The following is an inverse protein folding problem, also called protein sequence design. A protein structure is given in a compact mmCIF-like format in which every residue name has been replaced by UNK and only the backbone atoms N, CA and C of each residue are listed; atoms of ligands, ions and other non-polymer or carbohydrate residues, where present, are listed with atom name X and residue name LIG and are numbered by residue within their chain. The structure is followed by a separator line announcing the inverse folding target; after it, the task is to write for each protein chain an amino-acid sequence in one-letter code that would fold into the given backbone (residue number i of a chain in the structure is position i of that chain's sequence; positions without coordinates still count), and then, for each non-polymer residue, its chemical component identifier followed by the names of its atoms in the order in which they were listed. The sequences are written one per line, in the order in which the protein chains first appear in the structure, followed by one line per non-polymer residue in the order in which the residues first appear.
data_IF_856790548367
#
_entry.id   IF_856790548367
#
_cell.length_a   1.000
_cell.length_b   1.000
_cell.length_c   1.000
_cell.angle_alpha   90.00
_cell.angle_beta   90.00
_cell.angle_gamma   90.00
#
_symmetry.space_group_name_H-M   'P 1'
#
loop_
_entity.id
_entity.type
_entity.pdbx_description
1 polymer ?
#
# COMPACT_ATOMS: atom_id res chain seq x y z
N UNK A 1 -63.59 17.15 9.89
CA UNK A 1 -62.61 16.78 11.32
C UNK A 1 -62.27 15.79 11.31
N UNK A 2 -61.22 15.43 10.75
CA UNK A 2 -60.22 14.45 11.84
C UNK A 2 -58.85 14.43 10.79
N UNK A 3 -58.00 15.17 11.60
CA UNK A 3 -56.34 15.14 10.86
C UNK A 3 -55.81 13.37 11.17
N UNK A 4 -55.31 13.11 9.78
CA UNK A 4 -54.88 12.45 9.56
C UNK A 4 -53.25 12.86 9.71
N UNK A 5 -52.29 12.09 10.71
CA UNK A 5 -51.18 11.68 10.87
C UNK A 5 -50.25 10.93 9.40
N UNK A 6 -49.24 11.26 9.05
CA UNK A 6 -48.84 10.92 8.37
C UNK A 6 -47.40 10.91 8.94
N UNK A 7 -47.30 9.77 9.54
CA UNK A 7 -46.00 9.24 9.58
C UNK A 7 -44.99 8.51 8.90
N UNK A 8 -43.79 9.27 8.27
CA UNK A 8 -42.74 8.92 7.02
C UNK A 8 -42.43 8.52 8.02
N UNK A 9 -42.15 6.85 8.09
CA UNK A 9 -41.36 5.98 8.55
C UNK A 9 -39.88 5.87 7.52
N UNK A 10 -38.69 6.22 7.59
CA UNK A 10 -37.54 6.13 7.08
C UNK A 10 -37.39 4.63 7.21
N UNK A 11 -37.87 3.74 6.34
CA UNK A 11 -36.87 2.69 6.40
C UNK A 11 -35.90 3.17 5.50
N UNK A 12 -34.80 2.30 6.72
CA UNK A 12 -33.02 2.31 6.33
C UNK A 12 -33.09 1.06 5.78
N UNK A 13 -33.15 1.35 4.07
CA UNK A 13 -32.66 0.10 3.27
C UNK A 13 -31.10 -0.41 3.56
N UNK A 14 -31.51 -1.44 4.73
CA UNK A 14 -29.72 -1.70 4.99
C UNK A 14 -30.15 -3.11 3.93
N UNK A 15 -29.94 -2.97 2.51
CA UNK A 15 -29.03 -4.18 1.92
C UNK A 15 -28.95 -5.02 2.75
N UNK A 16 -28.91 -6.36 3.07
CA UNK A 16 -28.75 -7.51 3.57
C UNK A 16 -27.44 -8.16 2.65
N UNK A 17 -26.41 -7.47 2.12
CA UNK A 17 -25.26 -8.00 1.39
C UNK A 17 -24.94 -9.46 1.57
N UNK A 18 -25.37 -10.37 0.31
CA UNK A 18 -25.11 -12.12 1.19
C UNK A 18 -23.84 -12.47 1.50
N UNK A 19 -23.58 -12.96 2.42
CA UNK A 19 -22.15 -13.87 3.30
C UNK A 19 -21.42 -14.18 2.11
N UNK A 20 -20.83 -14.18 1.57
CA UNK A 20 -20.25 -14.38 0.17
C UNK A 20 -19.06 -15.50 1.16
N UNK A 21 -18.73 -16.50 0.95
CA UNK A 21 -17.64 -17.31 1.07
C UNK A 21 -16.97 -16.12 -0.01
N UNK A 22 -15.39 -16.14 0.73
CA UNK A 22 -14.46 -15.92 -0.72
C UNK A 22 -14.32 -16.95 -1.45
N UNK A 23 -14.44 -16.72 -2.84
CA UNK A 23 -14.28 -18.19 -3.97
C UNK A 23 -12.96 -16.88 -4.46
N UNK A 24 -12.10 -17.25 -4.50
CA UNK A 24 -11.04 -16.62 -5.15
C UNK A 24 -11.38 -16.75 -6.68
N UNK A 25 -11.44 -16.00 -7.54
CA UNK A 25 -11.74 -16.22 -8.87
C UNK A 25 -10.49 -17.59 -9.52
N UNK A 26 -11.69 -18.10 -10.22
CA UNK A 26 -10.55 -19.30 -11.39
C UNK A 26 -9.99 -18.96 -12.25
N UNK A 27 -9.67 -17.65 -12.41
CA UNK A 27 -9.02 -16.95 -14.08
C UNK A 27 -7.78 -16.24 -13.10
N UNK A 28 -6.81 -16.99 -13.36
CA UNK A 28 -5.34 -16.65 -13.74
C UNK A 28 -4.57 -16.01 -14.77
N UNK A 29 -3.64 -15.40 -14.23
CA UNK A 29 -2.82 -15.11 -15.73
C UNK A 29 -1.31 -16.19 -15.53
N UNK A 30 -1.27 -16.65 -16.29
CA UNK A 30 0.18 -17.78 -16.69
C UNK A 30 0.85 -16.81 -17.70
N UNK A 31 2.29 -16.60 -17.37
CA UNK A 31 3.11 -15.61 -18.10
C UNK A 31 4.48 -16.31 -17.84
N UNK A 32 5.30 -16.12 -19.25
CA UNK A 32 6.71 -16.51 -18.86
C UNK A 32 7.38 -14.39 -18.84
N UNK A 33 7.39 -14.44 -17.54
CA UNK A 33 7.72 -13.03 -17.18
C UNK A 33 8.94 -13.18 -15.58
N UNK A 34 9.91 -12.28 -15.86
CA UNK A 34 10.86 -12.53 -15.41
C UNK A 34 11.11 -10.83 -14.81
N UNK A 35 11.43 -11.39 -13.22
CA UNK A 35 12.01 -9.30 -12.53
C UNK A 35 13.26 -9.52 -13.06
N UNK A 36 13.96 -8.33 -13.38
CA UNK A 36 15.25 -8.36 -13.69
C UNK A 36 15.62 -7.21 -13.13
N UNK A 37 14.89 -6.32 -12.28
CA UNK A 37 15.37 -4.60 -11.36
C UNK A 37 14.40 -4.50 -10.52
N UNK A 38 14.85 -4.18 -9.22
CA UNK A 38 14.30 -4.17 -8.00
C UNK A 38 14.99 -2.40 -7.31
N UNK A 39 13.67 -1.67 -7.38
CA UNK A 39 14.45 0.05 -7.02
C UNK A 39 13.38 -0.12 -5.88
N UNK A 40 14.04 0.89 -4.91
CA UNK A 40 13.12 0.91 -3.92
C UNK A 40 13.57 2.53 -3.39
N UNK A 41 12.63 3.72 -2.89
CA UNK A 41 12.78 4.77 -2.05
C UNK A 41 12.02 5.12 -0.95
N UNK A 42 12.39 5.88 0.14
CA UNK A 42 11.76 5.98 1.60
C UNK A 42 12.19 7.55 1.80
N UNK A 43 11.40 8.40 1.97
CA UNK A 43 12.12 9.59 2.53
C UNK A 43 12.86 9.00 4.08
N UNK A 44 13.11 10.36 3.93
CA UNK A 44 14.38 10.48 5.31
C UNK A 44 13.56 11.04 6.28
N UNK A 45 12.78 11.81 6.66
CA UNK A 45 12.07 12.16 7.34
C UNK A 45 10.93 10.94 8.43
N UNK A 46 10.87 11.48 9.52
CA UNK A 46 10.10 9.96 10.40
C UNK A 46 9.02 10.60 11.18
N UNK A 47 8.37 9.79 11.45
CA UNK A 47 7.19 10.06 12.38
C UNK A 47 7.11 8.76 13.23
N UNK A 48 7.37 9.12 15.03
CA UNK A 48 7.70 8.15 15.69
C UNK A 48 6.45 8.17 16.52
N UNK A 49 5.78 6.80 17.27
CA UNK A 49 4.90 6.66 18.31
C UNK A 49 4.67 7.95 19.31
N UNK A 50 5.24 8.78 19.54
CA UNK A 50 5.52 9.79 20.29
C UNK A 50 3.95 10.79 19.89
N UNK A 51 4.21 11.15 18.55
CA UNK A 51 3.27 11.82 17.85
C UNK A 51 2.23 11.36 17.56
N UNK A 52 1.65 10.23 17.62
CA UNK A 52 0.05 9.72 17.43
C UNK A 52 -0.18 9.46 19.10
N UNK A 53 0.91 9.26 20.33
CA UNK A 53 0.50 9.24 21.46
C UNK A 53 0.04 10.96 22.03
N UNK A 54 0.50 11.57 21.56
CA UNK A 54 0.11 12.99 21.70
C UNK A 54 -0.97 13.52 20.93
N UNK A 55 -1.49 13.04 19.98
CA UNK A 55 -2.86 12.59 19.24
C UNK A 55 -4.12 12.17 20.08
N UNK A 56 -3.55 11.04 20.64
CA UNK A 56 -4.46 10.04 20.98
C UNK A 56 -4.89 11.17 22.87
N UNK A 57 -3.96 11.04 22.85
CA UNK A 57 -4.38 11.77 24.27
C UNK A 57 -5.44 13.25 23.90
N UNK A 58 -5.15 14.57 23.38
CA UNK A 58 -5.91 15.24 23.04
C UNK A 58 -7.10 15.28 22.63
N UNK A 59 -7.20 14.25 21.89
CA UNK A 59 -8.81 13.43 21.36
C UNK A 59 -9.53 12.60 22.88
N UNK A 60 -8.95 12.52 23.83
CA UNK A 60 -9.21 11.57 25.28
C UNK A 60 -9.30 10.39 24.69
N UNK A 61 -8.61 9.42 24.65
CA UNK A 61 -8.61 8.17 24.39
C UNK A 61 -6.97 8.09 24.16
N UNK A 62 -6.19 7.97 25.70
CA UNK A 62 -4.80 8.09 26.10
C UNK A 62 -4.43 7.30 25.70
N UNK A 63 -3.12 6.98 24.86
CA UNK A 63 -2.18 5.52 24.68
C UNK A 63 -0.84 6.14 24.60
N UNK A 64 -0.02 5.30 25.64
CA UNK A 64 1.67 5.71 24.97
C UNK A 64 2.15 5.63 24.31
N UNK A 65 3.65 5.81 23.71
CA UNK A 65 4.02 5.35 22.37
C UNK A 65 4.19 3.39 22.72
N UNK A 66 4.50 3.18 23.99
CA UNK A 66 4.75 1.75 24.22
C UNK A 66 3.48 0.50 24.09
N UNK A 67 2.12 1.69 24.30
CA UNK A 67 1.01 0.89 23.64
C UNK A 67 0.27 0.86 22.30
N UNK A 68 1.15 1.74 21.11
CA UNK A 68 0.50 2.28 20.43
C UNK A 68 1.65 0.85 19.55
N UNK A 69 2.84 0.78 19.82
CA UNK A 69 4.07 -0.37 19.22
C UNK A 69 3.32 -1.55 19.80
N UNK A 70 3.07 -1.56 20.67
CA UNK A 70 2.50 -3.22 20.99
C UNK A 70 1.20 -3.78 20.76
N UNK A 71 0.66 -2.89 19.56
CA UNK A 71 -0.68 -3.16 19.58
C UNK A 71 -0.66 -2.94 17.93
N UNK A 72 -0.05 -2.08 17.31
CA UNK A 72 0.24 -1.91 16.12
C UNK A 72 1.67 -3.07 15.39
N UNK A 73 2.58 -2.91 16.24
CA UNK A 73 3.97 -4.10 15.84
C UNK A 73 4.61 -2.81 15.32
N UNK A 74 4.35 -1.34 15.08
CA UNK A 74 5.08 -0.25 14.18
C UNK A 74 5.69 0.64 15.17
N UNK A 75 7.27 1.04 15.19
CA UNK A 75 7.95 2.18 16.07
C UNK A 75 8.10 3.37 15.04
N UNK A 76 7.81 3.22 13.74
CA UNK A 76 8.27 4.55 12.48
C UNK A 76 7.71 4.61 11.59
N UNK A 77 7.50 5.71 11.22
CA UNK A 77 7.08 5.55 9.79
C UNK A 77 7.97 6.82 8.52
N UNK A 78 8.29 6.55 7.44
CA UNK A 78 9.36 7.20 6.86
C UNK A 78 8.53 8.15 6.23
N UNK A 79 8.21 9.45 6.55
CA UNK A 79 7.49 10.64 5.50
C UNK A 79 8.45 11.67 4.90
N UNK A 80 7.67 12.47 3.66
CA UNK A 80 8.26 13.51 3.18
C UNK A 80 8.54 15.02 4.30
N UNK A 81 9.23 15.58 4.22
CA UNK A 81 9.26 16.69 5.01
C UNK A 81 7.65 17.86 4.73
N UNK A 82 6.88 17.75 3.63
CA UNK A 82 5.85 18.02 3.10
C UNK A 82 4.85 17.77 4.05
N UNK A 83 5.06 16.13 4.83
CA UNK A 83 4.27 15.70 5.94
C UNK A 83 4.31 15.89 6.89
N UNK A 84 5.44 16.18 7.41
CA UNK A 84 6.44 16.79 8.65
C UNK A 84 5.64 18.16 9.04
N UNK A 85 5.33 19.17 7.82
CA UNK A 85 5.19 20.33 7.58
C UNK A 85 3.50 19.95 8.01
N UNK A 86 2.81 19.50 7.27
CA UNK A 86 0.94 19.43 7.17
C UNK A 86 0.78 18.93 8.84
N UNK A 87 1.52 17.67 9.19
CA UNK A 87 1.84 17.29 10.89
C UNK A 87 1.67 18.11 11.83
N UNK A 88 2.85 19.52 11.68
CA UNK A 88 3.22 20.52 12.39
C UNK A 88 1.81 21.75 12.36
N UNK A 89 1.19 21.72 11.21
CA UNK A 89 0.20 22.42 10.51
C UNK A 89 -0.77 21.94 11.62
N UNK A 90 -1.63 20.60 11.54
CA UNK A 90 -2.44 20.13 12.07
C UNK A 90 -2.48 19.74 13.56
N UNK A 91 -1.01 19.43 14.29
CA UNK A 91 -1.16 19.51 15.76
C UNK A 91 -0.09 20.02 16.65
N UNK A 92 0.10 21.35 15.65
CA UNK A 92 1.31 22.33 16.83
C UNK A 92 2.35 22.12 16.39
N UNK A 93 2.76 23.33 15.96
CA UNK A 93 4.96 23.14 15.61
C UNK A 93 5.85 22.48 17.06
N UNK A 94 5.40 22.18 17.68
CA UNK A 94 6.17 21.91 19.11
C UNK A 94 5.56 20.64 19.30
N UNK A 95 4.68 19.91 18.33
CA UNK A 95 4.40 18.16 18.66
C UNK A 95 5.39 17.29 18.21
N UNK A 96 5.56 16.68 19.50
CA UNK A 96 6.50 15.62 19.34
C UNK A 96 6.36 14.36 18.32
N UNK A 97 7.49 13.84 18.15
CA UNK A 97 7.93 12.84 17.71
C UNK A 97 8.07 13.01 15.89
N UNK A 98 8.00 14.33 15.08
CA UNK A 98 8.48 14.31 14.22
C UNK A 98 10.02 14.72 13.95
N UNK A 99 10.43 13.97 13.37
CA UNK A 99 12.18 14.30 13.03
C UNK A 99 12.07 14.52 11.52
N UNK A 100 12.67 15.90 11.40
CA UNK A 100 13.49 15.92 10.14
C UNK A 100 14.31 15.27 9.56
N UNK A 101 14.04 15.27 7.90
CA UNK A 101 14.95 14.38 7.17
C UNK A 101 15.96 15.18 7.16
N UNK A 102 16.92 14.49 5.86
CA UNK A 102 17.95 15.55 5.66
C UNK A 102 17.07 16.87 4.64
N UNK A 103 18.39 17.63 4.60
CA UNK A 103 17.67 18.87 3.57
C UNK A 103 17.12 19.11 1.89
N UNK A 104 17.92 17.67 1.38
CA UNK A 104 17.79 16.74 0.02
C UNK A 104 16.15 16.65 -0.28
N UNK A 105 15.55 16.45 1.03
CA UNK A 105 14.17 15.82 0.68
C UNK A 105 13.10 17.01 1.10
N UNK A 106 13.39 18.52 0.93
CA UNK A 106 12.44 19.59 1.79
C UNK A 106 11.28 19.44 0.74
N UNK A 107 11.47 19.86 -0.73
CA UNK A 107 10.28 20.04 -2.01
C UNK A 107 9.95 18.78 -2.85
N UNK A 108 10.67 17.24 -1.92
CA UNK A 108 10.30 15.72 -2.92
C UNK A 108 8.95 16.05 -2.84
N UNK A 109 8.67 15.32 -4.38
CA UNK A 109 7.19 15.02 -4.81
C UNK A 109 7.27 13.46 -4.71
N UNK A 110 5.73 12.80 -4.91
CA UNK A 110 5.62 11.55 -5.51
C UNK A 110 6.71 11.11 -6.65
N UNK A 111 6.40 12.11 -7.64
CA UNK A 111 6.83 11.51 -8.93
C UNK A 111 8.63 11.95 -8.52
N UNK A 112 9.11 12.62 -7.86
CA UNK A 112 10.68 12.74 -7.54
C UNK A 112 10.91 11.47 -6.79
N UNK A 113 9.82 10.51 -5.66
CA UNK A 113 10.21 9.16 -5.13
C UNK A 113 10.48 7.79 -5.82
N UNK A 114 9.41 8.11 -7.29
CA UNK A 114 9.09 7.30 -8.36
C UNK A 114 10.23 7.34 -9.27
N UNK A 115 10.81 8.83 -9.67
CA UNK A 115 11.99 8.29 -10.32
C UNK A 115 13.37 7.74 -9.64
N UNK A 116 13.44 8.31 -8.54
CA UNK A 116 14.43 7.43 -7.73
C UNK A 116 14.01 5.52 -7.77
N UNK A 117 13.32 5.65 -7.44
CA UNK A 117 12.92 3.73 -7.66
C UNK A 117 13.54 3.49 -8.45
N UNK A 118 12.63 4.06 -9.85
CA UNK A 118 13.06 3.74 -11.39
C UNK A 118 14.28 3.44 -11.72
N UNK A 119 15.33 4.61 -11.47
CA UNK A 119 16.58 4.70 -11.44
C UNK A 119 17.37 3.53 -11.04
N UNK A 120 17.21 2.88 -10.04
CA UNK A 120 17.61 2.10 -8.94
C UNK A 120 16.87 0.91 -9.15
N UNK A 121 16.18 0.50 -10.27
CA UNK A 121 15.52 -0.48 -10.41
C UNK A 121 16.29 -0.91 -12.11
N UNK A 122 16.36 0.04 -13.02
CA UNK A 122 17.34 0.12 -14.47
C UNK A 122 18.68 -0.27 -13.70
N UNK A 123 18.98 0.75 -12.84
CA UNK A 123 20.76 -0.10 -12.57
C UNK A 123 21.14 -1.49 -11.63
N UNK A 124 19.81 -1.62 -11.51
CA UNK A 124 20.49 -2.95 -10.30
C UNK A 124 19.90 -3.98 -11.79
N UNK A 125 19.27 -3.79 -12.62
CA UNK A 125 19.27 -4.82 -14.10
C UNK A 125 20.16 -4.25 -15.28
N UNK A 126 21.19 -3.07 -15.10
CA UNK A 126 22.53 -2.70 -15.74
C UNK A 126 21.83 -2.42 -17.04
N UNK A 127 20.24 -2.27 -17.18
CA UNK A 127 19.55 -1.05 -18.44
C UNK A 127 19.70 0.11 -18.47
N UNK A 128 19.51 0.65 -19.83
CA UNK A 128 19.54 2.10 -20.05
C UNK A 128 17.84 2.29 -19.63
N UNK A 129 17.65 3.45 -20.02
CA UNK A 129 16.61 3.68 -19.58
C UNK A 129 15.73 3.62 -21.24
N UNK A 130 16.71 3.97 -22.40
CA UNK A 130 15.60 3.46 -23.64
C UNK A 130 15.45 2.58 -24.23
N UNK A 131 15.98 1.51 -23.25
CA UNK A 131 15.39 -0.31 -23.49
C UNK A 131 14.10 -0.16 -23.13
N UNK A 132 13.12 0.38 -22.01
CA UNK A 132 12.12 0.42 -21.91
C UNK A 132 10.85 0.68 -22.64
N UNK A 133 10.07 -0.53 -23.14
CA UNK A 133 9.26 -0.18 -23.98
C UNK A 133 7.61 0.62 -23.56
N UNK A 134 7.54 0.34 -22.17
CA UNK A 134 6.38 0.85 -22.01
C UNK A 134 6.33 0.78 -19.84
N UNK A 135 6.08 2.28 -19.42
CA UNK A 135 5.66 2.35 -17.88
C UNK A 135 4.51 1.88 -17.98
N UNK A 136 4.28 1.27 -16.35
CA UNK A 136 2.71 1.19 -16.10
C UNK A 136 3.16 1.63 -14.49
N UNK A 137 2.09 2.38 -13.74
CA UNK A 137 1.83 3.13 -12.51
C UNK A 137 0.70 2.22 -12.05
N UNK A 138 1.48 2.31 -10.75
CA UNK A 138 0.06 2.40 -9.30
C UNK A 138 0.59 2.75 -8.79
N UNK A 139 -0.71 3.41 -7.92
CA UNK A 139 -0.48 4.14 -7.12
C UNK A 139 -2.03 4.12 -6.14
N UNK A 140 -2.18 4.35 -4.76
CA UNK A 140 -3.64 4.73 -3.90
C UNK A 140 -3.99 6.58 -3.76
N UNK A 141 -2.69 6.97 -4.06
CA UNK A 141 -2.98 8.26 -3.01
C UNK A 141 -2.35 9.25 -4.00
N UNK A 142 -2.15 8.98 -5.66
CA UNK A 142 -1.65 9.84 -6.66
C UNK A 142 -2.36 10.97 -7.03
N UNK A 143 -1.66 12.32 -6.34
CA UNK A 143 -2.56 13.88 -6.61
C UNK A 143 -3.17 14.08 -8.00
N UNK A 144 -1.96 13.87 -8.90
CA UNK A 144 -2.19 14.04 -10.46
C UNK A 144 -3.00 13.03 -11.40
N UNK A 145 -4.29 13.97 -11.69
CA UNK A 145 -5.11 12.94 -12.88
C UNK A 145 -4.52 13.04 -14.15
N UNK A 146 -3.76 14.08 -14.43
CA UNK A 146 -3.08 14.01 -16.07
C UNK A 146 -1.96 15.35 -15.66
N UNK A 147 -0.96 15.13 -16.28
CA UNK A 147 -0.45 13.99 -16.74
C UNK A 147 0.22 13.00 -15.24
N UNK A 148 -0.03 11.72 -15.54
CA UNK A 148 0.13 10.71 -14.49
C UNK A 148 1.54 10.26 -13.73
N UNK A 149 2.06 10.15 -12.66
CA UNK A 149 3.21 9.21 -12.11
C UNK A 149 4.26 8.92 -13.41
N UNK A 150 3.20 7.98 -13.85
CA UNK A 150 4.21 6.91 -15.24
C UNK A 150 4.71 7.79 -16.55
N UNK A 151 3.70 8.85 -16.89
CA UNK A 151 3.80 9.82 -17.66
C UNK A 151 5.04 10.66 -17.33
N UNK A 152 4.99 11.44 -15.72
CA UNK A 152 6.35 12.04 -15.55
C UNK A 152 7.49 11.48 -14.87
N UNK A 153 7.51 9.79 -15.18
CA UNK A 153 8.38 9.35 -14.69
C UNK A 153 9.14 8.63 -16.08
N UNK A 154 8.22 8.62 -17.52
CA UNK A 154 8.77 8.27 -18.88
C UNK A 154 9.83 9.67 -18.88
N UNK A 155 8.57 10.68 -18.85
CA UNK A 155 9.40 12.32 -18.86
C UNK A 155 11.34 12.27 -18.44
N UNK A 156 10.48 11.84 -16.94
CA UNK A 156 11.73 12.49 -16.52
C UNK A 156 13.65 11.35 -16.20
N UNK A 157 13.11 10.05 -16.83
CA UNK A 157 13.95 9.08 -17.66
C UNK A 157 14.34 9.53 -18.54
N UNK A 158 14.14 10.37 -19.53
CA UNK A 158 14.55 10.51 -21.08
C UNK A 158 13.79 9.87 -22.16
N UNK A 159 13.06 8.91 -21.44
CA UNK A 159 12.32 7.92 -22.51
C UNK A 159 11.72 8.75 -23.55
N UNK A 160 11.68 8.27 -24.71
CA UNK A 160 10.97 9.04 -25.92
C UNK A 160 9.49 8.56 -25.63
N UNK A 161 8.56 8.52 -26.68
CA UNK A 161 7.32 8.53 -26.58
C UNK A 161 6.86 7.06 -26.08
N UNK A 162 6.03 6.81 -25.86
CA UNK A 162 5.63 5.15 -25.61
C UNK A 162 4.26 4.76 -24.40
N UNK A 163 3.80 3.70 -24.28
CA UNK A 163 2.68 3.71 -23.56
C UNK A 163 3.19 4.16 -21.95
N UNK A 164 2.55 5.05 -21.33
CA UNK A 164 2.23 4.94 -20.05
C UNK A 164 1.12 5.39 -19.53
N UNK A 165 1.16 4.18 -18.77
CA UNK A 165 -0.60 4.09 -18.11
C UNK A 165 -0.41 4.22 -16.78
N UNK A 166 -1.56 4.46 -15.65
CA UNK A 166 -1.63 4.55 -15.00
C UNK A 166 -2.66 3.36 -14.02
N UNK A 167 -2.54 2.69 -13.22
CA UNK A 167 -4.04 2.11 -12.79
C UNK A 167 -3.83 2.69 -10.97
N UNK A 168 -5.23 3.02 -10.81
CA UNK A 168 -5.57 3.34 -9.58
C UNK A 168 -6.58 2.73 -8.55
N UNK A 169 -6.02 2.10 -7.67
CA UNK A 169 -6.88 0.97 -6.75
C UNK A 169 -6.19 1.85 -5.09
N UNK A 170 -6.65 0.63 -4.57
CA UNK A 170 -6.33 0.66 -3.25
C UNK A 170 -4.81 -0.05 -2.96
N UNK A 171 -4.47 -0.57 -1.67
CA UNK A 171 -2.90 -1.59 -1.21
C UNK A 171 -2.83 -2.30 -2.78
N UNK A 172 -3.85 -2.97 -2.95
CA UNK A 172 -3.94 -4.60 -3.97
C UNK A 172 -3.78 -3.76 -5.71
N UNK A 173 -3.92 -2.78 -5.85
CA UNK A 173 -3.42 -2.41 -7.10
C UNK A 173 -1.81 -2.51 -7.52
N UNK A 174 -0.98 -2.85 -6.61
CA UNK A 174 0.12 -3.63 -7.36
C UNK A 174 0.16 -4.60 -7.95
N UNK A 175 -0.91 -5.79 -7.44
CA UNK A 175 -0.59 -7.17 -8.25
C UNK A 175 -1.37 -7.50 -9.54
N UNK A 176 -2.59 -6.38 -9.35
CA UNK A 176 -3.17 -5.58 -10.69
C UNK A 176 -2.18 -4.98 -11.50
N UNK A 177 -1.10 -4.34 -11.25
CA UNK A 177 -0.23 -3.84 -12.08
C UNK A 177 0.81 -5.35 -12.85
N UNK A 178 1.04 -5.65 -12.00
CA UNK A 178 1.64 -7.10 -12.34
C UNK A 178 1.27 -8.08 -13.28
N UNK A 179 -0.22 -8.65 -13.08
CA UNK A 179 -0.76 -8.50 -14.29
C UNK A 179 -1.05 -7.92 -15.62
N UNK A 180 -1.03 -6.63 -15.30
CA UNK A 180 -1.05 -5.66 -16.70
C UNK A 180 0.78 -6.31 -16.94
N UNK A 181 1.53 -5.80 -16.58
CA UNK A 181 3.09 -6.10 -16.67
C UNK A 181 3.19 -7.54 -17.79
N UNK A 182 2.26 -8.87 -17.02
CA UNK A 182 2.29 -9.96 -17.72
C UNK A 182 1.82 -9.86 -18.89
N UNK A 183 0.37 -9.47 -19.24
CA UNK A 183 -0.11 -8.78 -20.19
C UNK A 183 0.24 -8.46 -21.07
N UNK A 184 1.05 -7.81 -20.75
CA UNK A 184 1.76 -6.58 -22.04
C UNK A 184 2.95 -7.57 -22.62
N UNK A 185 3.92 -7.64 -21.85
CA UNK A 185 4.91 -8.53 -22.35
C UNK A 185 4.53 -9.70 -22.78
N UNK A 186 3.06 -10.24 -22.71
CA UNK A 186 3.14 -11.26 -23.28
C UNK A 186 2.19 -11.76 -24.58
N UNK A 187 1.41 -10.54 -24.97
CA UNK A 187 0.18 -10.05 -25.94
C UNK A 187 1.40 -8.83 -26.82
N UNK A 188 1.68 -7.97 -26.20
CA UNK A 188 2.27 -7.34 -26.92
C UNK A 188 3.72 -7.53 -28.05
N UNK A 189 4.25 -6.28 -28.67
CA UNK A 189 6.09 -6.41 -28.28
C UNK A 189 6.64 -5.86 -27.90
N UNK A 190 6.53 -5.50 -26.73
CA UNK A 190 6.82 -5.45 -25.76
C UNK A 190 7.85 -6.66 -25.13
N UNK A 191 8.88 -5.99 -24.80
CA UNK A 191 10.18 -6.40 -24.19
C UNK A 191 10.36 -6.78 -22.81
N UNK A 192 10.51 -5.44 -22.64
CA UNK A 192 11.10 -4.94 -21.22
C UNK A 192 9.75 -3.71 -20.81
N UNK A 193 9.27 -3.91 -19.53
CA UNK A 193 7.92 -3.12 -18.60
C UNK A 193 8.88 -2.72 -17.71
N UNK A 194 8.84 -1.21 -17.58
CA UNK A 194 8.55 -0.71 -16.15
C UNK A 194 8.04 -0.49 -15.15
N UNK A 195 7.21 -1.23 -14.25
CA UNK A 195 6.36 -1.21 -13.66
C UNK A 195 6.54 0.47 -11.90
N UNK A 196 6.02 0.85 -11.84
CA UNK A 196 6.31 2.36 -10.49
C UNK A 196 5.11 2.26 -9.99
N UNK A 197 5.74 2.64 -8.35
CA UNK A 197 4.47 2.72 -7.69
C UNK A 197 5.00 3.84 -6.79
N UNK A 198 4.23 4.88 -6.18
CA UNK A 198 4.47 5.88 -5.50
C UNK A 198 4.02 6.31 -4.45
N UNK A 199 4.43 6.19 -3.10
CA UNK A 199 2.67 6.19 -1.75
C UNK A 199 2.70 7.58 -1.23
N UNK A 200 2.31 8.43 -0.86
CA UNK A 200 2.08 9.77 -0.12
C UNK A 200 0.78 9.91 0.51
N UNK A 201 0.61 9.00 1.59
CA UNK A 201 -1.20 8.53 2.05
C UNK A 201 -1.27 9.63 2.51
N UNK A 202 -0.75 9.84 4.23
CA UNK A 202 -0.78 10.61 4.94
C UNK A 202 -1.17 11.88 4.43
N UNK A 203 -0.40 12.75 3.57
CA UNK A 203 -1.13 14.42 3.08
C UNK A 203 -2.01 14.25 2.20
N UNK A 204 -2.34 13.32 1.23
CA UNK A 204 -2.81 12.84 0.64
C UNK A 204 -4.65 12.85 0.32
N UNK A 205 -4.72 11.41 1.21
CA UNK A 205 -5.57 10.94 1.29
C UNK A 205 -6.27 10.14 2.75
N UNK A 206 -5.50 10.77 4.03
CA UNK A 206 -5.54 10.43 5.47
C UNK A 206 -6.06 11.43 6.19
N UNK A 207 -6.30 11.56 7.16
CA UNK A 207 -6.57 12.61 8.26
C UNK A 207 -5.68 12.40 9.07
N UNK A 208 -4.42 13.10 9.28
CA UNK A 208 -3.36 13.04 10.43
C UNK A 208 -3.97 13.40 11.87
N UNK A 209 -5.24 13.43 12.11
CA UNK A 209 -5.97 13.59 13.26
C UNK A 209 -6.24 12.40 13.55
N UNK A 210 -6.76 11.65 12.72
CA UNK A 210 -7.39 9.83 12.86
C UNK A 210 -6.35 9.01 12.99
N UNK A 211 -5.76 9.12 14.58
CA UNK A 211 -4.44 8.33 14.63
C UNK A 211 -4.68 7.14 14.54
N UNK A 212 -5.72 6.17 14.54
CA UNK A 212 -6.13 5.01 14.56
C UNK A 212 -6.25 4.77 13.47
N UNK A 213 -6.21 5.16 11.88
CA UNK A 213 -5.96 4.95 11.19
C UNK A 213 -4.54 5.45 10.29
N UNK A 214 -4.38 7.04 10.78
CA UNK A 214 -3.07 7.40 10.21
C UNK A 214 -1.90 6.54 10.96
N UNK A 215 -1.87 5.92 12.13
CA UNK A 215 -0.47 6.12 12.71
C UNK A 215 0.10 4.67 11.96
N UNK A 216 -0.75 3.69 10.90
CA UNK A 216 -0.26 3.31 10.46
C UNK A 216 0.90 2.84 9.22
N UNK A 217 0.48 4.10 8.55
CA UNK A 217 0.98 4.48 7.24
C UNK A 217 2.11 5.22 6.92
N UNK A 218 3.58 5.03 6.11
CA UNK A 218 4.50 5.60 5.94
C UNK A 218 4.17 6.17 4.19
N UNK A 219 5.47 6.41 3.60
CA UNK A 219 5.53 6.88 2.68
C UNK A 219 6.62 6.43 1.64
N UNK A 220 7.07 6.40 0.39
CA UNK A 220 7.56 5.77 -0.55
C UNK A 220 7.12 5.22 -1.78
N UNK A 221 8.39 4.77 -2.65
CA UNK A 221 8.24 4.66 -3.51
C UNK A 221 9.23 3.01 -3.96
N UNK A 222 8.40 2.54 -5.21
CA UNK A 222 9.25 1.12 -5.54
C UNK A 222 9.35 1.47 -7.38
N UNK A 223 10.09 0.13 -7.62
CA UNK A 223 9.85 0.35 -9.55
C UNK A 223 10.09 -1.25 -9.46
N UNK A 224 9.92 -1.79 -10.31
CA UNK A 224 10.19 -3.17 -11.14
C UNK A 224 10.52 -2.60 -12.23
N UNK A 225 11.43 -3.97 -12.81
CA UNK A 225 11.96 -3.76 -14.41
C UNK A 225 11.19 -5.62 -14.54
N UNK A 226 10.95 -5.43 -15.38
CA UNK A 226 9.79 -6.50 -15.88
C UNK A 226 10.46 -7.39 -17.34
N UNK A 227 10.67 -8.13 -18.06
CA UNK A 227 10.96 -8.62 -19.17
C UNK A 227 10.49 -10.22 -19.54
N UNK A 228 10.35 -10.26 -21.08
CA UNK A 228 9.81 -11.93 -21.41
C UNK A 228 10.97 -12.98 -20.84
N UNK A 229 10.76 -14.28 -19.85
CA UNK A 229 11.41 -14.82 -19.41
C UNK A 229 10.87 -16.20 -19.92
N UNK A 230 11.97 -17.05 -19.40
CA UNK A 230 11.73 -18.83 -19.90
C UNK A 230 11.06 -19.23 -19.40
N UNK A 231 10.58 -19.23 -18.04
CA UNK A 231 10.29 -19.58 -16.98
C UNK A 231 8.38 -19.41 -16.44
N UNK A 232 7.46 -19.88 -16.13
CA UNK A 232 5.98 -19.66 -15.85
C UNK A 232 6.46 -18.39 -14.83
N UNK A 233 5.28 -17.40 -14.68
CA UNK A 233 5.17 -16.90 -13.63
C UNK A 233 3.50 -17.09 -13.19
N UNK A 234 2.85 -16.74 -12.37
CA UNK A 234 1.27 -16.75 -12.08
C UNK A 234 0.74 -15.57 -11.24
N UNK A 235 -0.17 -14.94 -11.68
CA UNK A 235 -1.16 -13.78 -10.97
C UNK A 235 -2.50 -13.63 -10.83
N UNK A 236 -3.00 -14.09 -9.34
CA UNK A 236 -4.46 -13.47 -9.84
C UNK A 236 -5.17 -12.38 -8.95
N UNK A 237 -5.89 -11.97 -9.42
CA UNK A 237 -6.77 -10.81 -8.49
C UNK A 237 -8.31 -10.98 -8.32
N UNK A 238 -8.44 -10.47 -7.10
CA UNK A 238 -10.06 -10.53 -7.19
C UNK A 238 -10.61 -9.34 -6.72
N UNK A 239 -11.96 -8.39 -6.49
CA UNK A 239 -12.61 -7.75 -5.65
C UNK A 239 -13.48 -8.29 -5.02
N UNK A 240 -14.07 -7.94 -4.31
CA UNK A 240 -15.41 -8.04 -3.48
C UNK A 240 -15.91 -6.86 -2.71
N UNK A 241 -16.29 -5.81 -3.88
CA UNK A 241 -17.26 -4.80 -3.34
C UNK A 241 -18.19 -4.60 -2.49
N UNK A 242 -19.03 -5.92 -2.12
CA UNK A 242 -19.53 -6.05 -0.86
C UNK A 242 -18.62 -5.74 0.55
N UNK A 243 -17.45 -5.90 0.65
CA UNK A 243 -16.42 -5.67 1.71
C UNK A 243 -15.87 -4.07 1.75
N UNK A 244 -16.41 -3.31 0.22
CA UNK A 244 -15.76 -2.05 0.55
C UNK A 244 -16.14 -1.06 1.43
N UNK A 245 -17.24 -1.00 2.16
CA UNK A 245 -17.82 -0.67 3.68
C UNK A 245 -16.14 -0.33 4.84
N UNK A 246 -15.29 -1.29 4.33
CA UNK A 246 -14.73 -1.86 5.51
C UNK A 246 -13.49 -1.09 5.66
N UNK A 247 -12.87 -0.57 4.23
CA UNK A 247 -11.93 0.52 3.97
C UNK A 247 -11.97 1.23 2.85
N UNK A 248 -12.62 2.15 2.37
CA UNK A 248 -12.78 3.45 1.36
C UNK A 248 -12.58 4.54 1.57
N UNK A 249 -11.86 4.95 0.42
CA UNK A 249 -11.71 6.95 -0.07
C UNK A 249 -12.48 6.96 -0.73
N UNK A 250 -13.47 8.24 -0.67
CA UNK A 250 -14.25 8.68 -1.45
C UNK A 250 -13.15 10.59 -1.84
N UNK A 251 -13.30 10.38 -3.17
CA UNK A 251 -12.50 11.52 -3.86
C UNK A 251 -13.50 12.30 -3.67
N UNK A 252 -13.05 13.83 -3.18
CA UNK A 252 -13.52 14.48 -3.29
C UNK A 252 -14.11 15.61 -4.54
N UNK A 253 -15.36 15.60 -4.65
CA UNK A 253 -15.81 16.72 -5.68
C UNK A 253 -15.47 17.91 -5.50
N UNK A 254 -15.71 18.70 -6.55
CA UNK A 254 -15.22 20.19 -6.85
C UNK A 254 -16.17 21.23 -5.57
N UNK A 255 -17.22 20.43 -5.90
CA UNK A 255 -18.06 21.18 -4.40
C UNK A 255 -18.09 21.16 -3.38
N UNK A 256 -17.26 19.71 -3.46
CA UNK A 256 -17.04 19.52 -1.62
C UNK A 256 -16.11 20.59 -1.16
N UNK A 257 -15.14 20.68 -1.56
CA UNK A 257 -14.00 21.90 -1.45
C UNK A 257 -13.59 22.74 -0.38
N UNK A 258 -14.55 23.94 -0.25
CA UNK A 258 -15.27 24.65 0.47
C UNK A 258 -15.53 24.30 1.81
N UNK A 259 -16.40 22.97 1.98
CA UNK A 259 -16.91 22.08 3.21
C UNK A 259 -15.62 21.90 3.44
N UNK A 260 -14.87 21.03 3.08
CA UNK A 260 -13.44 20.34 3.20
C UNK A 260 -12.58 21.51 4.00
N UNK A 261 -12.30 22.73 3.41
CA UNK A 261 -11.47 23.77 4.35
C UNK A 261 -12.15 24.47 5.80
N UNK A 262 -13.70 24.44 5.32
CA UNK A 262 -14.15 24.67 6.88
C UNK A 262 -14.02 24.10 7.78
N UNK A 263 -14.15 22.16 7.79
CA UNK A 263 -14.17 20.90 8.55
C UNK A 263 -13.02 21.06 8.92
N UNK A 264 -11.66 21.19 7.78
CA UNK A 264 -10.24 21.02 8.53
C UNK A 264 -10.26 22.06 9.43
N UNK A 265 -10.05 23.69 9.46
CA UNK A 265 -10.25 24.36 10.06
C UNK A 265 -11.04 24.08 11.87
N UNK A 266 -12.23 24.08 11.60
CA UNK A 266 -12.59 23.46 12.32
C UNK A 266 -12.19 22.21 13.61
N UNK A 267 -11.48 21.30 12.84
CA UNK A 267 -10.92 20.09 13.57
C UNK A 267 -9.62 20.58 14.10
N UNK A 268 -8.75 21.56 13.51
CA UNK A 268 -7.68 22.19 14.04
C UNK A 268 -8.13 23.00 14.93
N UNK A 269 -9.05 23.69 15.17
CA UNK A 269 -9.62 24.55 16.36
C UNK A 269 -9.52 23.77 17.82
N UNK A 270 -10.66 22.68 17.52
CA UNK A 270 -11.03 22.14 18.37
C UNK A 270 -9.71 20.83 19.09
N UNK A 271 -8.71 20.45 18.06
CA UNK A 271 -7.39 20.38 18.71
C UNK A 271 -6.82 21.13 19.40
N UNK A 272 -6.69 22.12 19.12
CA UNK A 272 -5.93 23.27 19.66
C UNK A 272 -6.12 23.62 21.04
N UNK A 273 -8.02 23.62 21.09
CA UNK A 273 -8.64 24.17 22.34
C UNK A 273 -8.42 22.58 23.14
N UNK A 274 -8.66 21.62 22.52
CA UNK A 274 -8.43 20.22 23.79
C UNK A 274 -9.81 19.44 23.99
N UNK A 275 -10.82 20.31 22.96
CA UNK A 275 -11.58 19.63 23.06
C UNK A 275 -11.71 18.40 22.09
N UNK A 276 -11.55 17.25 22.52
CA UNK A 276 -11.37 15.84 21.72
C UNK A 276 -12.84 15.77 21.64
N UNK A 277 -14.01 15.90 22.42
CA UNK A 277 -15.30 15.54 22.00
C UNK A 277 -15.51 15.61 20.69
N UNK A 278 -15.71 17.27 20.41
CA UNK A 278 -16.08 17.75 19.23
C UNK A 278 -15.48 17.23 18.18
N UNK A 279 -14.30 16.85 18.49
CA UNK A 279 -13.14 16.45 17.44
C UNK A 279 -13.77 15.08 17.00
N UNK A 280 -13.25 14.22 17.87
CA UNK A 280 -13.79 13.12 17.70
C UNK A 280 -15.51 12.52 16.98
N UNK A 281 -16.48 13.70 17.07
CA UNK A 281 -17.40 13.61 16.34
C UNK A 281 -17.00 14.19 14.59
N UNK A 282 -16.73 14.94 14.90
CA UNK A 282 -16.33 15.43 13.49
C UNK A 282 -15.70 14.10 12.84
N UNK A 283 -14.56 13.67 13.09
CA UNK A 283 -13.74 12.46 12.16
C UNK A 283 -14.84 11.38 12.12
N UNK A 284 -15.72 11.07 12.93
CA UNK A 284 -16.84 10.49 12.89
C UNK A 284 -17.84 10.85 11.70
N UNK A 285 -17.89 11.61 11.63
CA UNK A 285 -19.39 12.42 10.86
C UNK A 285 -18.50 12.45 9.38
N UNK A 286 -17.61 13.06 8.58
CA UNK A 286 -17.10 14.00 7.73
C UNK A 286 -15.78 12.55 7.61
N UNK A 287 -16.86 12.13 6.20
CA UNK A 287 -16.24 11.39 4.95
C UNK A 287 -15.23 12.00 3.85
N UNK A 288 -15.61 12.70 3.20
CA UNK A 288 -14.91 13.03 2.16
C UNK A 288 -13.63 13.42 2.21
N UNK A 289 -13.22 13.10 1.55
CA UNK A 289 -11.31 13.07 1.17
C UNK A 289 -10.73 12.65 2.10
N UNK A 290 -10.98 11.80 2.88
CA UNK A 290 -10.70 11.15 3.91
C UNK A 290 -10.47 9.21 4.07
N UNK A 291 -9.70 8.62 4.39
CA UNK A 291 -9.92 7.11 4.09
C UNK A 291 -10.63 6.51 5.14
N UNK A 292 -11.31 5.80 5.97
CA UNK A 292 -12.02 5.36 6.24
C UNK A 292 -11.93 4.16 6.08
N UNK A 293 -11.60 3.31 8.05
CA UNK A 293 -11.60 2.00 7.93
C UNK A 293 -12.10 1.23 9.35
N UNK A 294 -12.59 0.14 8.94
CA UNK A 294 -13.08 -0.60 9.94
C UNK A 294 -12.30 -1.63 10.16
N UNK A 295 -10.93 -1.00 11.19
CA UNK A 295 -10.25 -2.49 11.33
C UNK A 295 -10.42 -3.78 12.01
N UNK A 296 -11.78 -4.12 12.26
CA UNK A 296 -11.98 -5.02 12.65
C UNK A 296 -12.65 -5.76 11.66
N UNK A 297 -13.28 -5.29 10.81
CA UNK A 297 -13.65 -6.12 9.58
C UNK A 297 -12.56 -6.44 8.47
N UNK A 298 -11.85 -5.27 8.31
CA UNK A 298 -10.13 -5.52 7.45
C UNK A 298 -8.91 -6.86 8.55
N UNK A 299 -9.40 -6.55 9.44
CA UNK A 299 -8.11 -7.43 10.47
C UNK A 299 -9.36 -9.07 10.11
N UNK A 300 -10.64 -9.30 10.08
CA UNK A 300 -10.95 -10.36 9.87
C UNK A 300 -10.69 -11.24 8.73
N UNK A 301 -11.02 -10.28 7.10
CA UNK A 301 -11.10 -10.26 5.76
C UNK A 301 -9.49 -10.25 4.99
N UNK A 302 -8.82 -9.33 5.36
CA UNK A 302 -7.82 -9.20 4.72
C UNK A 302 -6.53 -10.60 4.89
N UNK A 303 -6.55 -11.35 6.10
CA UNK A 303 -5.40 -12.18 5.87
C UNK A 303 -5.96 -13.14 5.18
N UNK A 304 -7.54 -13.83 5.50
CA UNK A 304 -7.97 -14.74 4.45
C UNK A 304 -8.21 -14.47 3.56
N UNK A 305 -8.24 -13.14 2.72
CA UNK A 305 -7.87 -12.86 1.27
C UNK A 305 -6.92 -13.50 0.97
N UNK A 306 -5.70 -13.09 1.18
CA UNK A 306 -4.09 -12.77 1.30
C UNK A 306 -3.71 -14.60 1.18
N UNK A 307 -4.21 -15.20 2.03
CA UNK A 307 -4.28 -16.60 2.45
C UNK A 307 -4.78 -17.40 1.38
N UNK A 308 -6.15 -17.08 0.86
CA UNK A 308 -6.66 -17.93 0.01
C UNK A 308 -5.85 -17.81 -1.43
N UNK A 309 -5.61 -16.53 -1.91
CA UNK A 309 -4.80 -16.57 -2.87
C UNK A 309 -3.24 -17.23 -3.48
N UNK A 310 -2.72 -16.90 -1.97
CA UNK A 310 -1.29 -17.61 -1.93
C UNK A 310 -1.77 -19.21 -2.54
N UNK A 311 -3.04 -20.03 -1.51
CA UNK A 311 -2.80 -21.64 -1.61
C UNK A 311 -3.44 -21.55 -3.18
N UNK A 312 -4.21 -20.80 -3.71
CA UNK A 312 -5.46 -20.89 -4.75
C UNK A 312 -4.43 -21.01 -5.98
N UNK A 313 -3.13 -20.05 -5.97
CA UNK A 313 -2.58 -19.92 -6.89
C UNK A 313 -1.30 -20.64 -6.84
N UNK A 314 -1.26 -21.38 -5.76
CA UNK A 314 0.38 -22.30 -5.47
C UNK A 314 0.17 -23.69 -6.29
N UNK A 315 -1.62 -24.04 -5.58
CA UNK A 315 -1.89 -25.19 -6.63
C UNK A 315 -2.39 -25.07 -8.37
N UNK A 316 -2.97 -24.20 -8.55
CA UNK A 316 -2.49 -23.90 -10.28
C UNK A 316 -1.01 -24.29 -10.53
N UNK A 317 -0.27 -23.35 -10.12
CA UNK A 317 1.27 -23.42 -10.15
C UNK A 317 1.46 -25.41 -10.24
N UNK A 318 0.85 -25.75 -9.11
CA UNK A 318 1.05 -27.10 -8.77
C UNK A 318 2.26 -27.33 -7.77
N UNK A 319 2.74 -26.34 -7.23
CA UNK A 319 3.81 -26.29 -6.90
C UNK A 319 3.79 -26.67 -5.36
N UNK A 320 4.75 -27.32 -4.73
CA UNK A 320 5.02 -28.03 -3.59
C UNK A 320 4.98 -27.10 -2.24
N UNK A 321 4.69 -26.99 -1.00
CA UNK A 321 4.73 -25.80 -0.01
C UNK A 321 6.38 -25.98 -0.11
N UNK A 322 6.87 -26.92 0.41
CA UNK A 322 8.22 -26.94 0.02
C UNK A 322 9.29 -26.19 -0.59
N UNK A 323 8.98 -25.66 -1.74
CA UNK A 323 9.40 -25.37 -2.88
C UNK A 323 9.31 -23.44 -2.69
N UNK A 324 8.10 -23.45 -2.26
CA UNK A 324 8.15 -21.81 -1.92
C UNK A 324 8.78 -21.51 -0.68
N UNK A 325 9.97 -20.51 -1.06
CA UNK A 325 10.69 -20.29 -0.09
C UNK A 325 10.61 -18.75 1.01
N UNK A 326 9.88 -18.04 0.09
CA UNK A 326 9.08 -16.69 0.83
C UNK A 326 7.58 -16.89 0.39
N UNK A 327 7.68 -16.08 1.65
CA UNK A 327 6.13 -15.40 1.50
C UNK A 327 5.83 -14.22 1.78
N UNK A 328 6.02 -12.98 0.88
CA UNK A 328 6.33 -11.27 1.20
C UNK A 328 4.85 -10.68 1.07
N UNK A 329 3.88 -10.80 2.12
CA UNK A 329 3.00 -9.92 1.47
C UNK A 329 2.98 -8.10 1.35
N UNK A 330 1.81 -7.78 0.83
CA UNK A 330 1.33 -6.09 1.41
C UNK A 330 1.78 -6.32 2.93
N UNK A 331 2.61 -5.34 3.04
CA UNK A 331 3.03 -4.78 3.96
C UNK A 331 1.57 -3.68 5.13
N UNK A 332 0.62 -4.58 5.11
CA UNK A 332 -0.32 -3.98 5.76
C UNK A 332 -0.80 -3.58 6.99
N UNK A 333 0.27 -4.73 8.09
CA UNK A 333 0.44 -5.04 9.89
C UNK A 333 0.74 -5.85 10.04
N UNK A 334 1.77 -5.79 10.90
CA UNK A 334 2.35 -7.55 11.43
C UNK A 334 1.19 -8.41 11.77
N UNK A 335 0.30 -8.09 12.45
CA UNK A 335 -0.76 -9.17 13.10
C UNK A 335 -1.29 -9.71 11.65
N UNK A 336 -1.94 -8.87 10.87
CA UNK A 336 -2.10 -9.10 9.01
C UNK A 336 -1.90 -10.44 8.87
N UNK A 337 -0.48 -10.29 8.73
CA UNK A 337 0.99 -11.24 8.16
C UNK A 337 0.92 -12.65 8.57
N UNK A 338 1.09 -11.98 9.95
CA UNK A 338 0.87 -13.01 10.71
C UNK A 338 -0.48 -13.85 10.60
N UNK A 339 -1.53 -13.41 11.22
CA UNK A 339 -2.75 -14.70 11.11
C UNK A 339 -2.65 -14.86 9.42
N UNK A 340 -2.89 -14.42 8.47
CA UNK A 340 -2.33 -14.68 6.96
C UNK A 340 -1.66 -16.49 7.28
N UNK A 341 -0.67 -16.34 7.71
CA UNK A 341 0.55 -17.79 8.03
C UNK A 341 -0.63 -18.51 8.66
N UNK A 342 -0.81 -18.29 9.73
CA UNK A 342 -1.56 -19.36 10.38
C UNK A 342 -2.83 -19.63 10.07
N UNK A 343 -3.96 -18.90 9.02
CA UNK A 343 -4.47 -19.15 7.92
C UNK A 343 -4.33 -20.32 6.90
N UNK A 344 -2.96 -20.44 6.30
CA UNK A 344 -2.52 -20.85 5.74
C UNK A 344 -2.50 -22.09 6.09
N UNK A 345 -1.74 -22.26 7.63
CA UNK A 345 -1.64 -24.07 8.32
C UNK A 345 -2.57 -24.64 8.58
N UNK A 346 -3.87 -23.75 9.71
CA UNK A 346 -4.48 -24.08 10.15
C UNK A 346 -5.98 -24.66 8.93
N UNK A 347 -6.28 -23.28 8.23
CA UNK A 347 -7.32 -24.09 7.14
C UNK A 347 -7.13 -24.50 5.55
N UNK A 348 -5.68 -24.26 5.21
CA UNK A 348 -5.34 -24.51 4.19
C UNK A 348 -4.25 -26.16 3.70
N UNK A 349 -3.66 -26.25 5.18
CA UNK A 349 -3.34 -27.60 5.40
C UNK A 349 -1.78 -27.33 5.40
N UNK A 350 -1.78 -26.20 5.27
CA UNK A 350 -0.13 -26.23 5.18
C UNK A 350 0.82 -26.37 6.08
N UNK A 351 2.23 -26.82 5.68
CA UNK A 351 2.90 -26.91 6.78
C UNK A 351 3.26 -25.81 8.07
N UNK A 352 3.29 -25.87 9.41
CA UNK A 352 4.13 -25.02 10.22
C UNK A 352 5.18 -24.38 10.04
N UNK A 353 6.39 -24.95 9.08
CA UNK A 353 7.03 -24.35 8.83
C UNK A 353 6.23 -22.76 7.52
N UNK A 354 5.76 -22.99 7.50
CA UNK A 354 5.09 -21.55 6.30
C UNK A 354 5.11 -20.42 6.69
N UNK A 355 5.33 -20.61 8.55
CA UNK A 355 5.58 -19.31 9.63
C UNK A 355 7.08 -18.69 9.53
N UNK A 356 7.69 -19.44 9.01
CA UNK A 356 9.17 -19.38 8.82
C UNK A 356 9.43 -18.94 7.33
N UNK A 357 8.44 -18.49 6.25
CA UNK A 357 8.57 -18.42 5.31
C UNK A 357 8.21 -16.69 4.81
N UNK A 358 7.05 -16.26 6.00
CA UNK A 358 6.40 -15.55 6.32
C UNK A 358 7.66 -14.47 5.81
N UNK A 359 7.50 -13.34 5.65
CA UNK A 359 8.63 -11.70 5.39
C UNK A 359 7.98 -10.93 5.95
N UNK A 360 8.05 -9.83 7.44
CA UNK A 360 7.61 -8.68 7.60
C UNK A 360 8.48 -7.93 8.23
N UNK A 361 8.65 -6.76 7.81
CA UNK A 361 9.10 -5.53 7.95
C UNK A 361 8.91 -4.12 8.03
N UNK A 362 7.15 -4.58 8.42
CA UNK A 362 6.44 -3.15 8.82
C UNK A 362 7.05 -2.47 9.96
N UNK A 363 7.28 -3.07 11.13
CA UNK A 363 8.00 -2.63 11.92
C UNK A 363 8.78 -1.24 11.45
N UNK A 364 9.33 -0.94 10.79
CA UNK A 364 10.11 -0.20 10.94
C UNK A 364 9.94 1.38 9.65
N UNK A 365 8.99 0.48 8.44
CA UNK A 365 8.52 1.07 7.32
C UNK A 365 6.87 1.78 8.11
N UNK A 366 6.13 1.16 8.40
CA UNK A 366 4.73 1.21 7.90
C UNK A 366 4.31 0.27 6.73
N UNK A 367 3.00 1.07 6.66
CA UNK A 367 2.73 0.38 5.66
C UNK A 367 2.68 1.52 4.34
N UNK A 368 3.54 0.90 3.27
CA UNK A 368 3.53 1.99 2.18
C UNK A 368 2.78 1.03 1.07
N UNK A 369 1.34 1.06 1.42
CA UNK A 369 0.35 0.79 0.59
C UNK A 369 1.47 -0.09 -0.93
N UNK A 370 1.22 0.32 -2.10
CA UNK A 370 1.83 -0.57 -3.32
C UNK A 370 3.31 -0.14 -3.35
N UNK A 371 3.77 0.11 -2.49
CA UNK A 371 5.25 0.43 -2.38
C UNK A 371 6.02 -0.76 -1.33
N UNK A 372 5.38 -1.29 -0.56
CA UNK A 372 5.66 -2.29 1.03
C UNK A 372 6.40 -3.30 0.06
N UNK A 373 5.60 -4.33 -0.95
CA UNK A 373 6.09 -5.68 -1.15
C UNK A 373 7.80 -5.55 -1.88
N UNK A 374 8.04 -4.21 -2.55
CA UNK A 374 9.16 -4.18 -3.09
C UNK A 374 10.16 -3.81 -2.23
N UNK A 375 9.61 -3.14 -0.93
CA UNK A 375 10.73 -2.98 0.04
C UNK A 375 11.10 -3.70 0.92
N UNK A 376 10.26 -4.74 0.96
CA UNK A 376 10.30 -6.20 1.86
C UNK A 376 11.34 -7.13 0.88
N UNK A 377 11.26 -6.88 -0.73
CA UNK A 377 12.09 -7.77 -1.32
C UNK A 377 13.38 -7.35 -1.33
N UNK A 378 13.58 -5.75 -0.90
CA UNK A 378 15.26 -4.96 -0.74
C UNK A 378 15.78 -5.57 0.58
N UNK A 379 14.94 -5.57 1.23
CA UNK A 379 15.58 -6.07 2.91
C UNK A 379 15.91 -7.56 2.98
N UNK A 380 15.45 -8.36 2.42
CA UNK A 380 15.48 -9.72 2.28
C UNK A 380 17.15 -9.82 1.61
N UNK A 381 17.20 -9.19 -0.24
CA UNK A 381 17.93 -8.99 -0.43
C UNK A 381 19.10 -8.56 0.33
N UNK A 382 19.26 -7.48 0.83
CA UNK A 382 20.71 -6.94 1.92
C UNK A 382 20.96 -7.67 2.60
N UNK A 383 20.03 -8.84 3.02
CA UNK A 383 20.24 -9.89 4.10
C UNK A 383 20.78 -10.92 3.55
N UNK A 384 20.88 -11.26 2.10
CA UNK A 384 21.53 -12.60 1.30
C UNK A 384 20.28 -13.44 1.96
N UNK A 385 19.08 -13.25 1.82
CA UNK A 385 18.17 -14.44 2.33
C UNK A 385 17.68 -15.18 0.65
N UNK A 386 17.35 -14.09 -0.41
CA UNK A 386 17.00 -14.90 -1.61
C UNK A 386 18.00 -14.87 -2.26
N UNK A 387 18.21 -16.49 -2.71
CA UNK A 387 18.70 -17.31 -3.75
C UNK A 387 17.92 -17.44 -5.24
N UNK A 388 18.52 -17.48 -5.80
CA UNK A 388 18.67 -17.71 -6.97
C UNK A 388 17.69 -19.43 -7.77
N UNK A 389 16.25 -18.86 -8.41
CA UNK A 389 15.68 -19.92 -8.15
C UNK A 389 14.27 -20.00 -6.96
N UNK A 390 14.56 -19.24 -6.18
CA UNK A 390 13.38 -19.44 -4.79
C UNK A 390 12.68 -18.46 -5.60
N UNK A 391 11.54 -19.83 -5.22
CA UNK A 391 9.83 -19.53 -5.69
C UNK A 391 9.62 -18.15 -4.42
N UNK A 392 9.13 -17.32 -4.73
CA UNK A 392 8.21 -16.10 -4.11
C UNK A 392 6.87 -15.87 -4.40
N UNK A 393 5.98 -15.57 -3.18
CA UNK A 393 4.32 -15.44 -3.59
C UNK A 393 4.21 -14.21 -3.09
N UNK A 394 3.54 -12.87 -3.57
CA UNK A 394 3.74 -12.18 -3.56
C UNK A 394 2.46 -11.27 -3.22
N UNK A 395 1.55 -11.82 -2.05
CA UNK A 395 -0.28 -11.56 -2.21
C UNK A 395 0.07 -10.25 -1.74
N UNK A 396 -1.16 -9.40 -1.82
CA UNK A 396 -1.25 -8.15 -1.63
C UNK A 396 -3.09 -8.26 -1.60
N UNK A 397 -3.16 -6.91 -0.11
CA UNK A 397 -5.06 -6.47 -0.16
C UNK A 397 -5.29 -5.24 -0.33
N UNK A 398 -6.37 -4.45 -0.20
CA UNK A 398 -6.51 -3.11 0.10
C UNK A 398 -8.26 -3.03 -0.47
N UNK A 399 -7.96 -1.29 0.05
CA UNK A 399 -9.68 -1.49 0.18
C UNK A 399 -10.69 -1.83 -1.02
N UNK A 400 -11.71 -1.62 -1.14
CA UNK A 400 -12.63 -2.38 -2.55
C UNK A 400 -13.53 -3.35 -2.01
N UNK A 401 -12.91 -4.89 -1.25
CA UNK A 401 -12.04 -4.98 -0.90
C UNK A 401 -11.14 -5.81 -2.04
N UNK A 402 -10.20 -4.98 -2.67
CA UNK A 402 -9.47 -5.64 -3.75
C UNK A 402 -8.31 -6.71 -2.90
N UNK A 403 -8.15 -7.93 -3.67
CA UNK A 403 -6.95 -8.68 -3.18
C UNK A 403 -6.15 -9.43 -4.66
N UNK A 404 -4.86 -9.97 -4.70
CA UNK A 404 -4.58 -10.64 -5.53
C UNK A 404 -3.08 -10.89 -4.50
N UNK A 405 -2.36 -12.22 -5.60
CA UNK A 405 -1.04 -12.81 -5.51
C UNK A 405 -0.38 -12.78 -6.61
N UNK A 406 1.42 -12.30 -6.65
CA UNK A 406 1.70 -12.39 -7.69
C UNK A 406 2.62 -13.83 -7.35
N UNK A 407 3.09 -15.07 -8.08
CA UNK A 407 4.16 -16.05 -8.39
C UNK A 407 5.03 -16.32 -8.54
N UNK A 408 6.38 -15.83 -8.34
CA UNK A 408 7.22 -15.54 -9.54
C UNK A 408 8.53 -16.34 -8.73
N UNK A 409 9.53 -16.63 -9.46
CA UNK A 409 10.98 -17.10 -9.12
C UNK A 409 12.04 -15.75 -9.14
N UNK A 410 12.66 -16.01 -8.09
CA UNK A 410 13.94 -14.97 -7.80
C UNK A 410 14.96 -15.26 -8.78
N UNK A 411 15.51 -14.01 -9.43
CA UNK A 411 16.14 -14.45 -10.23
C UNK A 411 17.23 -13.68 -9.52
N UNK A 412 19.26 -13.94 -9.81
CA UNK A 412 19.84 -13.04 -9.04
C UNK A 412 20.10 -11.39 -9.95
N UNK A 413 19.28 -10.77 -8.68
CA UNK A 413 19.41 -9.02 -9.01
C UNK A 413 20.64 -8.78 -8.23
N UNK A 414 21.06 -8.04 -9.24
CA UNK A 414 22.29 -7.12 -9.01
C UNK A 414 21.81 -6.04 -7.74
N UNK A 415 21.53 -6.05 -6.87
CA UNK A 415 21.87 -4.70 -6.18
C UNK A 415 22.97 -4.02 -5.56
N UNK A 416 23.76 -3.21 -5.94
CA UNK A 416 24.71 -2.29 -5.68
C UNK A 416 24.13 -1.47 -4.56
N UNK A 417 25.03 -1.72 -3.68
CA UNK A 417 25.04 -1.00 -2.51
C UNK A 417 24.72 0.50 -2.63
N UNK A 418 25.30 1.67 -3.94
CA UNK A 418 25.22 2.56 -4.17
C UNK A 418 23.48 3.22 -5.02
N UNK A 419 22.41 1.88 -4.91
CA UNK A 419 21.56 1.88 -5.36
C UNK A 419 20.44 1.63 -3.76
N UNK A 420 21.05 1.33 -2.58
CA UNK A 420 20.82 1.03 -1.24
C UNK A 420 20.78 2.42 -0.85
N UNK A 421 20.84 3.42 -0.93
CA UNK A 421 20.43 4.60 -0.09
C UNK A 421 20.95 4.27 1.18
N UNK A 422 21.83 5.22 2.00
CA UNK A 422 22.57 4.85 3.35
C UNK A 422 21.11 4.99 4.53
N UNK A 423 20.98 3.53 4.55
CA UNK A 423 19.97 4.34 5.94
C UNK A 423 20.50 4.98 7.01
#
# INVERSE_FOLDING_TARGET
MSQGDSQSSSQSNTEQWPHYTYIVPQVYTRAKVRLVGLGTYTPTGVITNEFFAYISTRLGDPRSADDLERVTGLSTRHVRASTLELCRRMAGADAPGLIDGSDDTKDETLVDMAVVAARRALASAGRDASEVDTVIGASSSDNDAFPTIAGYVQHRLGIGPIRATMLRGACACQTEAFQTCAEVLTASSAKLVLLVTAEGLLPNIMNVLDWKTSSLFGEGASAYLLEVGDEDSYVINGSDAAQGPALYYQTPLRKDVLEMAEVDMKMRQHFADGNGQELNKILAQYLVGYTKMNGKEVFREAPRAMAEAVDALSRHARLAHDDLKHIIPHQANSRITRRMGELLVHDYGWPSSTMDKLVDNFRYYGNLSNASIALAMAVLLRQGRLRDGDWMALPAVGGGMNYGCWLVRYHDLKYPDEVMGKD
#
